data_IF_337532416256
#
_entry.id   IF_337532416256
#
_cell.length_a   1.000
_cell.length_b   1.000
_cell.length_c   1.000
_cell.angle_alpha   90.00
_cell.angle_beta   90.00
_cell.angle_gamma   90.00
#
_symmetry.space_group_name_H-M   'P 1'
#
loop_
_entity.id
_entity.type
_entity.pdbx_description
1 polymer ?
#
# COMPACT_ATOMS: atom_id res chain seq x y z
N UNK A 1 -9.44 2.81 30.76
CA UNK A 1 -7.47 2.85 30.71
C UNK A 1 -7.63 2.26 29.15
N UNK A 2 -7.50 2.87 27.92
CA UNK A 2 -6.92 3.71 27.19
C UNK A 2 -4.88 2.76 27.29
N UNK A 3 -5.02 2.33 25.92
CA UNK A 3 -3.57 2.26 25.07
C UNK A 3 -3.69 1.94 23.80
N UNK A 4 -4.18 2.83 23.14
CA UNK A 4 -4.00 2.68 21.49
C UNK A 4 -3.06 2.65 21.66
N UNK A 5 -2.26 1.07 20.86
CA UNK A 5 -1.07 1.24 20.59
C UNK A 5 -1.20 1.60 18.88
N UNK A 6 -0.34 2.66 18.94
CA UNK A 6 0.13 3.20 17.64
C UNK A 6 1.31 2.21 17.62
N UNK A 7 0.92 1.25 16.47
CA UNK A 7 1.70 0.17 15.95
C UNK A 7 2.24 1.21 15.03
N UNK A 8 3.74 2.09 14.96
CA UNK A 8 4.39 2.58 14.02
C UNK A 8 5.22 1.12 13.30
N UNK A 9 5.65 1.62 11.94
CA UNK A 9 6.32 0.90 11.80
C UNK A 9 6.33 0.06 10.20
N UNK A 10 6.11 0.61 9.29
CA UNK A 10 6.92 0.34 8.14
C UNK A 10 7.84 1.61 7.52
N UNK A 11 9.44 1.03 7.65
CA UNK A 11 10.27 1.98 6.96
C UNK A 11 10.18 1.23 5.72
N UNK A 12 9.27 1.79 4.80
CA UNK A 12 10.18 1.79 3.39
C UNK A 12 10.80 2.27 2.54
N UNK A 13 12.16 1.46 3.00
CA UNK A 13 12.97 2.31 1.69
C UNK A 13 12.92 1.98 -0.07
N UNK A 14 12.47 3.08 0.07
CA UNK A 14 11.51 2.97 -1.71
C UNK A 14 13.17 3.35 -2.61
N UNK A 15 14.21 2.61 -2.51
CA UNK A 15 15.01 2.74 -3.84
C UNK A 15 14.25 2.84 -5.36
N UNK A 16 14.17 4.14 -5.59
CA UNK A 16 13.60 4.54 -6.69
C UNK A 16 14.87 5.06 -7.72
N UNK A 17 15.43 4.06 -8.22
CA UNK A 17 16.02 4.53 -9.52
C UNK A 17 15.41 4.52 -10.82
N UNK A 18 15.13 6.19 -10.85
CA UNK A 18 14.78 6.48 -11.77
C UNK A 18 16.44 6.85 -12.68
N UNK A 19 16.21 5.61 -13.88
CA UNK A 19 16.93 5.97 -14.99
C UNK A 19 16.41 7.05 -15.95
N UNK A 20 17.27 8.10 -16.27
CA UNK A 20 17.15 9.11 -16.72
C UNK A 20 16.35 9.44 -18.25
N UNK A 21 15.44 10.02 -18.43
CA UNK A 21 15.34 10.80 -19.34
C UNK A 21 15.59 11.93 -19.36
N UNK A 22 15.99 12.47 -19.88
CA UNK A 22 16.46 14.04 -19.93
C UNK A 22 15.38 14.91 -20.36
N UNK A 23 14.38 15.12 -19.73
CA UNK A 23 13.19 15.99 -19.91
C UNK A 23 13.70 17.30 -19.13
N UNK A 24 14.09 18.43 -19.24
CA UNK A 24 14.13 20.18 -17.93
C UNK A 24 14.14 19.73 -16.55
N UNK A 25 15.20 19.54 -16.21
CA UNK A 25 14.95 19.66 -14.27
C UNK A 25 14.83 21.36 -14.19
N UNK A 26 13.31 21.12 -14.41
CA UNK A 26 12.71 22.02 -13.29
C UNK A 26 13.09 21.79 -11.88
N UNK A 27 12.85 22.74 -11.28
CA UNK A 27 13.89 22.92 -9.85
C UNK A 27 12.35 21.81 -8.77
N UNK A 28 12.23 20.54 -8.94
CA UNK A 28 11.61 19.50 -8.48
C UNK A 28 12.59 19.10 -7.20
N UNK A 29 12.36 19.34 -6.01
CA UNK A 29 13.38 19.07 -4.88
C UNK A 29 12.34 17.67 -5.29
N UNK A 30 13.61 16.69 -4.61
CA UNK A 30 12.68 15.03 -4.63
C UNK A 30 12.01 15.12 -3.76
N UNK A 31 11.68 15.55 -2.55
CA UNK A 31 10.59 15.31 -1.93
C UNK A 31 9.12 15.65 -2.61
N UNK A 32 9.14 16.90 -3.07
CA UNK A 32 7.94 16.99 -4.01
C UNK A 32 7.81 16.12 -4.85
N UNK A 33 8.92 15.19 -5.43
CA UNK A 33 8.17 13.97 -6.61
C UNK A 33 7.73 13.12 -5.55
N UNK A 34 8.18 12.87 -4.40
CA UNK A 34 7.63 11.87 -3.74
C UNK A 34 5.83 12.09 -2.80
N UNK A 35 5.93 13.24 -2.73
CA UNK A 35 4.79 13.88 -1.91
C UNK A 35 3.28 13.94 -3.52
N UNK A 36 4.07 14.28 -4.85
CA UNK A 36 3.38 13.87 -5.99
C UNK A 36 3.07 12.27 -5.95
N UNK A 37 3.81 11.56 -5.92
CA UNK A 37 3.22 9.93 -6.24
C UNK A 37 2.48 9.91 -5.04
N UNK A 38 2.23 9.96 -3.49
CA UNK A 38 1.82 9.76 -2.43
C UNK A 38 0.51 9.69 -2.74
N UNK A 39 0.37 11.43 -3.09
CA UNK A 39 -1.16 12.28 -3.51
C UNK A 39 -1.67 11.25 -4.72
N UNK A 40 -0.87 10.98 -5.83
CA UNK A 40 -2.44 9.78 -6.78
C UNK A 40 -2.66 8.56 -6.06
N UNK A 41 -2.14 8.11 -5.71
CA UNK A 41 -2.80 7.01 -4.33
C UNK A 41 -4.00 7.56 -3.85
N UNK A 42 -3.66 8.52 -2.86
CA UNK A 42 -4.59 9.22 -1.76
C UNK A 42 -5.82 9.22 -3.00
N UNK A 43 -5.35 10.29 -4.34
CA UNK A 43 -6.78 10.53 -5.01
C UNK A 43 -7.47 9.33 -5.95
N UNK A 44 -6.18 8.50 -5.68
CA UNK A 44 -7.17 7.06 -6.26
C UNK A 44 -7.03 7.19 -7.94
N UNK A 45 -5.95 8.30 -8.28
CA UNK A 45 -5.57 8.23 -9.84
C UNK A 45 -5.78 7.16 -10.67
N UNK A 46 -6.15 7.47 -11.94
CA UNK A 46 -6.83 6.32 -12.84
C UNK A 46 -5.88 4.99 -13.25
N UNK A 47 -4.38 5.77 -13.38
CA UNK A 47 -3.33 4.62 -13.45
C UNK A 47 -3.24 3.70 -12.44
N UNK A 48 -3.14 4.34 -10.81
CA UNK A 48 -3.17 3.62 -9.82
C UNK A 48 -4.50 2.14 -9.50
N UNK A 49 -5.60 3.18 -10.38
CA UNK A 49 -7.04 2.42 -9.81
C UNK A 49 -6.61 0.79 -10.97
N UNK A 50 -6.01 1.18 -12.34
CA UNK A 50 -6.08 0.05 -13.44
C UNK A 50 -4.52 -0.57 -12.78
N UNK A 51 -3.75 -0.14 -12.02
CA UNK A 51 -2.85 -1.05 -11.88
C UNK A 51 -3.42 -2.19 -10.76
N UNK A 52 -3.88 -1.64 -10.36
CA UNK A 52 -4.45 -2.14 -8.63
C UNK A 52 -5.30 -3.05 -9.65
N UNK A 53 -6.65 -3.21 -10.32
CA UNK A 53 -7.50 -4.00 -10.78
C UNK A 53 -6.70 -5.24 -11.81
N UNK A 54 -5.27 -4.84 -12.39
CA UNK A 54 -4.72 -5.61 -13.24
C UNK A 54 -3.90 -6.30 -12.24
N UNK A 55 -3.10 -6.13 -10.73
CA UNK A 55 -2.68 -6.93 -10.19
C UNK A 55 -3.52 -7.75 -9.45
N UNK A 56 -4.94 -7.33 -9.40
CA UNK A 56 -6.35 -8.08 -8.54
C UNK A 56 -6.73 -9.49 -9.90
N UNK A 57 -6.74 -8.74 -10.78
CA UNK A 57 -6.95 -9.95 -11.82
C UNK A 57 -5.88 -11.52 -11.92
N UNK A 58 -4.88 -11.00 -11.67
CA UNK A 58 -4.04 -11.27 -11.74
C UNK A 58 -3.91 -13.03 -10.37
N UNK A 59 -4.87 -12.36 -9.65
CA UNK A 59 -4.80 -13.19 -8.39
C UNK A 59 -6.05 -14.52 -9.00
N UNK A 60 -5.77 -15.60 -8.01
CA UNK A 60 -6.18 -16.98 -8.04
C UNK A 60 -7.58 -16.87 -6.89
N UNK A 61 -8.80 -15.54 -7.37
CA UNK A 61 -9.86 -15.01 -6.36
C UNK A 61 -10.71 -15.52 -7.32
N UNK A 62 -12.03 -15.55 -6.63
CA UNK A 62 -13.29 -15.50 -7.27
C UNK A 62 -13.81 -13.92 -7.71
N UNK A 63 -14.55 -13.51 -8.22
CA UNK A 63 -15.00 -12.23 -8.91
C UNK A 63 -15.42 -11.77 -7.54
N UNK A 64 -16.07 -12.33 -6.41
CA UNK A 64 -16.71 -11.20 -5.41
C UNK A 64 -15.49 -11.27 -4.49
N UNK A 65 -15.04 -12.01 -4.22
CA UNK A 65 -13.55 -12.27 -3.75
C UNK A 65 -12.58 -10.82 -4.45
N UNK A 66 -12.52 -10.56 -5.34
CA UNK A 66 -11.77 -9.10 -6.58
C UNK A 66 -12.14 -8.14 -6.19
N UNK A 67 -13.26 -8.13 -5.97
CA UNK A 67 -14.19 -6.59 -5.89
C UNK A 67 -14.06 -6.40 -4.35
N UNK A 68 -14.29 -7.26 -3.02
CA UNK A 68 -13.66 -7.23 -1.61
C UNK A 68 -12.38 -6.92 -1.73
N UNK A 69 -11.40 -7.54 -2.05
CA UNK A 69 -10.01 -6.92 -2.28
C UNK A 69 -10.06 -5.27 -2.70
N UNK A 70 -10.68 -5.24 -3.99
CA UNK A 70 -10.33 -3.62 -4.74
C UNK A 70 -10.84 -2.64 -3.32
N UNK A 71 -12.54 -2.92 -2.92
CA UNK A 71 -12.57 -2.30 -1.92
C UNK A 71 -11.96 -1.93 -1.03
N UNK A 72 -11.32 -2.80 -0.09
CA UNK A 72 -9.99 -2.83 0.80
C UNK A 72 -8.73 -2.19 0.13
N UNK A 73 -8.52 -2.69 -0.46
CA UNK A 73 -6.88 -1.38 -0.88
C UNK A 73 -7.70 -0.16 -1.29
N UNK A 74 -8.52 0.01 -1.80
CA UNK A 74 -9.23 1.60 -2.52
C UNK A 74 -9.30 2.55 -0.81
N UNK A 75 -10.34 1.87 0.38
CA UNK A 75 -9.70 2.12 1.43
C UNK A 75 -8.51 2.32 2.21
N UNK A 76 -7.91 1.60 2.05
CA UNK A 76 -6.20 1.56 2.47
C UNK A 76 -5.69 2.84 1.81
N UNK A 77 -6.11 2.92 0.48
CA UNK A 77 -5.27 4.82 -0.07
C UNK A 77 -6.24 6.06 0.27
N UNK A 78 -7.63 5.81 0.66
CA UNK A 78 -7.91 6.86 1.65
C UNK A 78 -7.55 7.27 2.80
N UNK A 79 -6.73 6.23 3.57
CA UNK A 79 -6.91 6.29 5.10
C UNK A 79 -5.22 6.11 5.21
N UNK A 80 -4.33 5.95 4.23
CA UNK A 80 -3.25 6.29 4.16
C UNK A 80 -2.57 7.61 4.72
N UNK A 81 -1.17 7.62 5.78
CA UNK A 81 -0.93 8.76 5.94
C UNK A 81 0.73 8.96 5.72
N UNK A 82 1.56 9.99 5.11
CA UNK A 82 2.91 9.77 5.42
C UNK A 82 3.74 11.22 5.63
N UNK A 83 4.99 10.73 5.92
CA UNK A 83 5.74 11.91 6.24
C UNK A 83 7.08 11.46 5.52
N UNK A 84 7.58 12.88 5.37
CA UNK A 84 8.76 12.68 4.53
C UNK A 84 9.75 12.84 6.03
N UNK A 85 10.23 12.49 5.89
CA UNK A 85 11.68 12.38 7.58
C UNK A 85 12.87 12.82 7.09
N UNK A 86 13.45 12.56 5.76
CA UNK A 86 14.49 12.69 5.42
C UNK A 86 14.84 12.83 3.83
N UNK A 87 16.00 13.64 3.12
CA UNK A 87 16.23 13.73 1.60
C UNK A 87 17.62 13.92 2.06
N UNK A 88 18.00 12.84 1.03
CA UNK A 88 19.50 12.97 0.50
C UNK A 88 19.71 12.42 -0.69
N UNK A 89 20.70 13.83 -1.38
CA UNK A 89 21.36 13.80 -2.66
C UNK A 89 22.80 13.67 -2.69
N UNK A 90 22.82 12.39 -4.12
CA UNK A 90 24.24 12.43 -4.19
C UNK A 90 24.05 11.74 -5.87
N UNK A 91 25.04 13.13 -5.97
CA UNK A 91 25.37 13.27 -7.50
C UNK A 91 24.10 13.05 -8.43
N UNK A 92 23.50 12.34 -9.00
CA UNK A 92 21.92 12.46 -9.66
C UNK A 92 20.77 11.20 -9.51
N UNK A 93 21.44 11.06 -7.95
CA UNK A 93 20.64 10.05 -7.93
C UNK A 93 19.78 11.25 -5.67
N UNK A 94 18.34 11.02 -5.99
CA UNK A 94 18.09 11.30 -4.42
C UNK A 94 17.51 9.96 -3.44
N UNK A 95 17.54 10.09 -2.29
CA UNK A 95 17.07 9.33 -1.35
C UNK A 95 16.34 9.85 -0.60
N UNK A 96 14.58 9.25 -0.60
CA UNK A 96 13.55 10.35 -0.05
C UNK A 96 13.32 9.01 1.23
N UNK A 97 13.80 9.35 2.44
CA UNK A 97 13.22 8.67 3.52
C UNK A 97 11.53 8.90 4.09
N UNK A 98 10.61 8.43 3.90
CA UNK A 98 9.37 8.40 4.22
C UNK A 98 8.91 7.28 5.59
N UNK A 99 7.90 7.72 6.32
CA UNK A 99 7.35 6.96 7.37
C UNK A 99 5.80 6.93 6.48
N UNK A 100 5.80 5.98 6.38
CA UNK A 100 3.90 5.50 5.88
C UNK A 100 2.91 4.50 6.98
N UNK A 101 2.36 5.83 7.17
CA UNK A 101 1.01 5.19 8.45
C UNK A 101 -0.18 4.35 7.60
N UNK A 102 -0.46 3.00 7.53
CA UNK A 102 -1.22 2.45 7.12
C UNK A 102 -2.45 2.14 7.71
N UNK A 103 -3.57 1.24 7.22
CA UNK A 103 -4.61 0.38 8.35
C UNK A 103 -3.95 -0.67 8.75
N UNK A 104 -4.06 -0.93 10.12
CA UNK A 104 -3.66 -2.24 11.04
C UNK A 104 -4.89 -3.44 10.68
N UNK A 105 -4.66 -4.16 9.83
CA UNK A 105 -5.43 -5.61 9.46
C UNK A 105 -5.39 -6.20 10.34
N UNK A 106 -3.96 -6.99 11.16
CA UNK A 106 -3.82 -7.78 11.96
C UNK A 106 -4.50 -8.27 13.01
N UNK A 107 -5.57 -7.52 13.81
CA UNK A 107 -6.45 -8.44 14.35
C UNK A 107 -7.41 -8.67 13.69
N UNK A 108 -7.75 -7.95 12.41
CA UNK A 108 -9.05 -8.46 11.22
C UNK A 108 -8.55 -9.99 11.42
N UNK A 109 -6.58 -9.71 10.97
CA UNK A 109 -6.81 -11.25 9.98
C UNK A 109 -6.45 -12.40 11.12
N UNK A 110 -6.44 -12.26 12.73
CA UNK A 110 -6.20 -12.75 13.83
C UNK A 110 -7.88 -13.17 13.92
N UNK A 111 -8.73 -12.97 14.16
CA UNK A 111 -9.56 -13.17 14.47
C UNK A 111 -10.02 -14.02 13.02
N UNK A 112 -9.85 -13.74 12.01
CA UNK A 112 -10.22 -14.59 11.07
C UNK A 112 -9.65 -16.06 10.91
N UNK A 113 -8.94 -15.84 11.39
CA UNK A 113 -8.11 -17.12 11.54
C UNK A 113 -8.27 -18.25 12.22
N UNK A 114 -8.47 -17.30 13.81
CA UNK A 114 -9.58 -18.07 14.46
C UNK A 114 -10.55 -18.67 14.38
N UNK A 115 -11.86 -18.10 13.60
CA UNK A 115 -12.55 -17.95 13.33
C UNK A 115 -12.71 -19.64 11.95
N UNK A 116 -11.56 -19.59 11.29
CA UNK A 116 -11.60 -20.75 10.30
C UNK A 116 -11.06 -21.63 11.29
N UNK A 117 -10.24 -21.96 12.09
CA UNK A 117 -9.95 -22.81 12.76
C UNK A 117 -11.33 -23.28 13.92
N UNK A 118 -12.28 -22.74 14.24
CA UNK A 118 -13.15 -22.99 14.89
C UNK A 118 -14.38 -23.04 14.57
N UNK A 119 -14.14 -23.46 13.00
CA UNK A 119 -15.53 -23.53 12.57
C UNK A 119 -15.51 -23.35 10.58
N UNK A 120 -14.61 -24.67 10.45
CA UNK A 120 -14.07 -24.66 9.20
C UNK A 120 -15.23 -24.60 8.12
N UNK A 121 -16.57 -25.29 8.44
CA UNK A 121 -17.54 -25.70 7.84
C UNK A 121 -18.24 -24.43 7.11
N UNK A 122 -17.81 -23.24 7.80
CA UNK A 122 -18.36 -21.85 7.32
C UNK A 122 -17.67 -21.44 5.67
N UNK A 123 -16.64 -21.70 6.00
CA UNK A 123 -15.27 -21.73 4.99
C UNK A 123 -15.17 -22.51 3.92
N UNK A 124 -15.83 -23.47 4.00
CA UNK A 124 -15.65 -24.67 2.63
C UNK A 124 -16.27 -24.82 1.23
N UNK A 125 -16.64 -23.06 1.41
CA UNK A 125 -17.13 -22.93 0.30
C UNK A 125 -15.77 -22.38 -0.73
N UNK A 126 -14.60 -21.34 -0.01
CA UNK A 126 -14.05 -20.83 -0.47
C UNK A 126 -13.00 -21.53 -0.38
N UNK A 127 -12.16 -20.88 -1.70
CA UNK A 127 -10.80 -21.96 -2.24
C UNK A 127 -9.70 -20.90 -2.09
N UNK A 128 -8.84 -21.29 -0.71
CA UNK A 128 -7.73 -20.60 -0.64
C UNK A 128 -6.62 -21.03 -1.06
N UNK A 129 -5.83 -20.18 -1.70
CA UNK A 129 -4.92 -20.76 -2.50
C UNK A 129 -3.70 -20.91 -1.17
N UNK A 130 -3.22 -21.93 -1.72
CA UNK A 130 -2.08 -22.29 -0.35
C UNK A 130 -1.38 -21.46 -0.34
N UNK A 131 -0.63 -20.84 0.66
CA UNK A 131 0.26 -19.74 0.91
C UNK A 131 1.45 -20.81 0.98
#
# INVERSE_FOLDING_TARGET
MKNGIKTVLVVLCALLLFTGCSCAINDNKPDEAVETFFEKYRAKDDNIITQLKETIENEELTNDQKMKYQKLMEKQYDQFAYVIKDTKVKDDTATVTTEVTVLNYRSAILKAEEELKNNPEKFSQYSFGRL
#
